data_IF_656597955073
#
_entry.id   IF_656597955073
#
_cell.length_a   1.000
_cell.length_b   1.000
_cell.length_c   1.000
_cell.angle_alpha   90.00
_cell.angle_beta   90.00
_cell.angle_gamma   90.00
#
_symmetry.space_group_name_H-M   'P 1'
#
loop_
_entity.id
_entity.type
_entity.pdbx_description
1 polymer ?
#
# COMPACT_ATOMS: atom_id res chain seq x y z
N UNK A 1 -12.70 -6.11 26.07
CA UNK A 1 -11.90 -4.85 24.33
C UNK A 1 -10.72 -5.01 25.33
N UNK A 2 -9.94 -5.06 23.83
CA UNK A 2 -8.12 -5.61 24.11
C UNK A 2 -7.31 -4.59 24.26
N UNK A 3 -6.14 -4.82 24.85
CA UNK A 3 -5.16 -3.44 25.01
C UNK A 3 -5.09 -2.16 24.63
N UNK A 4 -5.00 -1.39 24.98
CA UNK A 4 -5.38 -0.15 24.24
C UNK A 4 -6.68 0.55 23.65
N UNK A 5 -7.74 -0.42 24.23
CA UNK A 5 -9.43 -0.13 23.75
C UNK A 5 -10.03 -0.10 24.53
N UNK A 6 -11.46 0.92 24.54
CA UNK A 6 -12.30 1.47 25.36
C UNK A 6 -13.54 1.03 24.74
N UNK A 7 -14.65 0.24 25.63
CA UNK A 7 -16.06 -0.19 25.12
C UNK A 7 -16.76 1.52 24.91
N UNK A 8 -17.47 1.39 23.67
CA UNK A 8 -18.40 2.79 23.88
C UNK A 8 -19.90 1.94 23.22
N UNK A 9 -20.62 2.19 23.84
CA UNK A 9 -22.18 2.17 23.23
C UNK A 9 -22.64 2.58 22.57
N UNK A 10 -22.09 4.00 22.20
CA UNK A 10 -22.91 4.49 20.85
C UNK A 10 -21.58 5.37 20.23
N UNK A 11 -21.35 5.59 19.43
CA UNK A 11 -20.45 6.49 18.23
C UNK A 11 -20.26 6.38 16.95
N UNK A 12 -20.22 7.65 16.10
CA UNK A 12 -19.47 7.77 15.07
C UNK A 12 -19.12 6.31 14.37
N UNK A 13 -19.85 5.28 13.63
CA UNK A 13 -18.94 4.50 12.48
C UNK A 13 -17.48 5.25 12.22
N UNK A 14 -17.66 6.29 11.15
CA UNK A 14 -16.71 7.08 10.37
C UNK A 14 -15.77 7.85 11.24
N UNK A 15 -16.06 7.92 12.46
CA UNK A 15 -14.91 8.72 13.60
C UNK A 15 -14.89 8.63 15.24
N UNK A 16 -15.35 6.97 15.13
CA UNK A 16 -14.85 6.10 16.80
C UNK A 16 -13.94 5.79 17.21
N UNK A 17 -13.20 6.31 16.00
CA UNK A 17 -11.65 6.06 16.76
C UNK A 17 -10.58 6.43 15.15
N UNK A 18 -9.39 6.30 14.99
CA UNK A 18 -8.26 6.29 14.00
C UNK A 18 -7.52 5.26 13.49
N UNK A 19 -7.28 5.47 12.53
CA UNK A 19 -6.21 4.11 11.63
C UNK A 19 -5.80 4.58 10.74
N UNK A 20 -4.15 3.20 10.84
CA UNK A 20 -3.24 4.04 10.27
C UNK A 20 -3.03 4.43 8.81
N UNK A 21 -2.64 5.12 8.34
CA UNK A 21 -2.33 5.57 7.04
C UNK A 21 -3.29 6.11 6.83
N UNK A 22 -4.55 6.21 6.94
CA UNK A 22 -6.16 6.96 7.16
C UNK A 22 -5.95 8.14 7.77
N UNK A 23 -6.39 9.41 6.58
CA UNK A 23 -7.03 10.99 7.11
C UNK A 23 -7.79 11.16 8.14
N UNK A 24 -7.82 12.02 8.90
CA UNK A 24 -9.28 12.55 9.74
C UNK A 24 -10.68 13.00 8.35
N UNK A 25 -11.42 11.84 9.06
CA UNK A 25 -12.75 12.33 8.54
C UNK A 25 -12.85 13.95 8.61
N UNK A 26 -13.37 14.38 7.93
CA UNK A 26 -13.59 16.18 7.92
C UNK A 26 -14.56 16.20 8.36
N UNK A 27 -16.13 15.59 8.13
CA UNK A 27 -17.35 14.61 8.88
C UNK A 27 -17.41 13.50 9.39
N UNK A 28 -17.83 13.84 10.79
CA UNK A 28 -18.43 12.22 11.27
C UNK A 28 -19.96 12.18 10.82
N UNK A 29 -20.25 10.56 10.63
CA UNK A 29 -21.78 10.18 10.28
C UNK A 29 -22.53 9.92 11.63
N UNK A 30 -23.62 9.76 11.89
CA UNK A 30 -24.36 10.16 12.99
C UNK A 30 -25.22 8.31 13.04
N UNK A 31 -24.69 7.70 12.57
CA UNK A 31 -24.61 6.17 13.14
C UNK A 31 -24.05 5.78 14.52
N UNK A 32 -24.65 4.48 15.05
CA UNK A 32 -24.50 4.36 16.54
C UNK A 32 -23.65 3.02 16.16
N UNK A 33 -22.49 3.47 16.04
CA UNK A 33 -21.68 2.24 16.44
C UNK A 33 -21.63 1.74 17.81
N UNK A 34 -21.73 0.33 18.42
CA UNK A 34 -21.49 -0.09 19.50
C UNK A 34 -20.23 -1.09 19.77
N UNK A 35 -19.36 -0.97 20.50
CA UNK A 35 -18.14 -2.37 20.44
C UNK A 35 -17.15 -1.73 21.36
N UNK A 36 -16.06 -2.14 21.11
CA UNK A 36 -14.48 -1.32 21.68
C UNK A 36 -13.58 -1.07 20.28
N UNK A 37 -13.10 -0.08 20.60
CA UNK A 37 -12.50 0.99 19.97
C UNK A 37 -11.67 1.72 20.71
N UNK A 38 -10.27 2.08 19.74
CA UNK A 38 -9.17 2.73 19.93
C UNK A 38 -9.04 3.77 20.95
N UNK A 39 -8.37 3.71 21.96
CA UNK A 39 -8.19 4.95 22.70
C UNK A 39 -7.81 6.09 22.00
N UNK A 40 -8.29 7.20 22.45
CA UNK A 40 -7.42 8.38 22.00
C UNK A 40 -5.86 8.23 22.01
N UNK A 41 -5.01 9.06 21.06
CA UNK A 41 -3.76 8.88 20.63
C UNK A 41 -3.25 7.42 20.09
N UNK A 42 -4.33 6.49 20.15
CA UNK A 42 -4.19 4.75 19.60
C UNK A 42 -4.84 4.87 18.13
N UNK A 43 -3.65 3.96 17.15
CA UNK A 43 -4.69 3.69 15.54
C UNK A 43 -4.56 2.07 15.44
N UNK A 44 -5.86 2.09 14.78
CA UNK A 44 -5.86 0.67 14.53
C UNK A 44 -5.15 0.45 12.86
N UNK A 45 -4.57 -1.34 13.50
CA UNK A 45 -3.48 -1.83 11.80
C UNK A 45 -5.13 -3.08 11.39
N UNK A 46 -4.71 -3.10 10.60
CA UNK A 46 -5.37 -4.22 9.83
C UNK A 46 -5.15 -5.32 10.64
N UNK A 47 -4.50 -5.89 11.22
CA UNK A 47 -4.62 -6.92 12.17
C UNK A 47 -5.28 -6.81 13.57
N UNK A 48 -6.28 -5.49 13.62
CA UNK A 48 -7.45 -5.40 14.47
C UNK A 48 -6.36 -4.55 15.71
N UNK A 49 -5.17 -4.55 15.84
CA UNK A 49 -4.84 -4.10 17.18
C UNK A 49 -4.28 -2.55 17.19
N UNK A 50 -4.55 -2.03 18.04
CA UNK A 50 -4.52 -0.53 18.70
C UNK A 50 -2.98 -0.34 18.67
N UNK A 51 -2.15 0.57 18.21
CA UNK A 51 -1.05 1.07 18.43
C UNK A 51 -0.65 2.51 18.05
N UNK A 52 0.66 2.96 18.64
CA UNK A 52 0.61 4.53 19.11
C UNK A 52 0.88 4.40 17.61
N UNK A 53 0.92 5.91 16.59
CA UNK A 53 1.44 6.50 15.70
C UNK A 53 2.63 5.79 14.94
N UNK A 54 3.53 6.15 16.36
CA UNK A 54 4.46 5.68 15.44
C UNK A 54 5.68 4.56 15.42
N UNK A 55 4.48 3.63 15.83
CA UNK A 55 4.64 1.92 15.02
C UNK A 55 3.30 1.52 14.29
N UNK A 56 2.84 2.85 13.57
CA UNK A 56 1.96 2.43 12.41
C UNK A 56 3.06 1.64 11.49
N UNK A 57 1.91 0.52 10.70
CA UNK A 57 2.98 0.09 9.54
C UNK A 57 3.15 0.82 8.44
N UNK A 58 4.33 1.31 8.11
CA UNK A 58 4.75 2.27 6.99
C UNK A 58 4.66 1.47 5.73
N UNK A 59 3.95 1.70 5.31
CA UNK A 59 3.46 1.51 3.30
C UNK A 59 5.05 1.63 3.51
N UNK A 60 5.73 0.42 2.86
CA UNK A 60 6.92 0.49 2.47
C UNK A 60 7.43 1.41 1.20
N UNK A 61 8.56 1.87 1.44
CA UNK A 61 8.84 3.25 0.14
C UNK A 61 8.24 1.85 -1.30
N UNK A 62 7.51 2.43 -2.56
CA UNK A 62 7.96 1.84 -3.74
C UNK A 62 9.19 1.13 -4.01
N UNK A 63 9.08 0.11 -4.22
CA UNK A 63 10.56 -0.62 -3.92
C UNK A 63 11.64 -0.21 -5.51
N UNK A 64 12.51 0.67 -4.85
CA UNK A 64 13.38 1.24 -5.87
C UNK A 64 13.89 0.93 -7.39
N UNK A 65 13.17 -0.10 -7.50
CA UNK A 65 13.37 -0.82 -8.72
C UNK A 65 12.33 -0.52 -9.58
N UNK A 66 11.40 -0.14 -8.81
CA UNK A 66 9.66 0.67 -10.14
C UNK A 66 9.94 1.79 -10.22
N UNK A 67 10.84 2.19 -10.18
CA UNK A 67 11.75 4.07 -10.26
C UNK A 67 12.36 3.77 -11.26
N UNK A 68 13.61 2.58 -12.11
CA UNK A 68 14.25 2.73 -12.93
C UNK A 68 13.55 2.31 -14.41
N UNK A 69 14.03 3.17 -15.11
CA UNK A 69 13.36 3.43 -16.38
C UNK A 69 13.48 1.76 -16.93
N UNK A 70 12.63 0.86 -18.06
CA UNK A 70 13.20 -0.25 -18.57
C UNK A 70 14.12 0.13 -19.37
N UNK A 71 15.14 -1.24 -19.75
CA UNK A 71 16.18 -1.74 -20.06
C UNK A 71 16.49 -3.06 -20.78
N UNK A 72 16.55 -2.96 -22.14
CA UNK A 72 16.25 -3.84 -23.48
C UNK A 72 17.64 -4.75 -22.98
N UNK A 73 18.81 -4.02 -22.65
CA UNK A 73 20.25 -5.07 -22.97
C UNK A 73 20.99 -4.82 -24.13
N UNK A 74 21.95 -5.19 -24.35
CA UNK A 74 22.76 -5.06 -25.67
C UNK A 74 22.43 -6.46 -26.44
N UNK A 75 22.22 -7.34 -26.02
CA UNK A 75 21.50 -8.61 -26.84
C UNK A 75 20.68 -8.66 -27.17
N UNK A 76 20.14 -9.48 -28.38
CA UNK A 76 19.39 -9.61 -29.94
C UNK A 76 17.92 -10.56 -29.76
N UNK A 77 17.81 -11.50 -27.93
CA UNK A 77 16.49 -11.50 -28.17
C UNK A 77 15.41 -10.81 -27.96
N UNK A 78 14.69 -11.87 -28.48
CA UNK A 78 12.77 -10.49 -28.52
C UNK A 78 12.36 -11.40 -27.59
N UNK A 79 12.63 -11.02 -26.28
CA UNK A 79 11.63 -11.54 -24.70
C UNK A 79 10.54 -10.33 -24.06
N UNK A 80 9.10 -10.84 -24.96
CA UNK A 80 8.26 -9.67 -24.41
C UNK A 80 7.94 -9.60 -22.84
N UNK A 81 8.36 -8.52 -22.12
CA UNK A 81 8.49 -8.40 -20.55
C UNK A 81 7.64 -6.87 -19.90
N UNK A 82 7.56 -7.30 -19.06
CA UNK A 82 7.02 -6.13 -18.10
C UNK A 82 7.58 -5.07 -17.39
N UNK A 83 7.67 -3.44 -17.40
CA UNK A 83 7.50 -2.73 -16.43
C UNK A 83 7.14 -2.10 -15.98
N UNK A 84 7.38 -1.08 -14.52
CA UNK A 84 6.43 0.06 -14.13
C UNK A 84 7.25 0.90 -15.16
N UNK A 85 6.09 1.93 -15.60
CA UNK A 85 6.37 3.32 -16.16
C UNK A 85 5.48 4.55 -15.37
N UNK A 86 6.77 5.01 -14.72
CA UNK A 86 6.45 5.93 -13.70
C UNK A 86 5.85 7.49 -14.30
N UNK A 87 5.75 7.51 -15.66
CA UNK A 87 5.35 8.74 -16.31
C UNK A 87 3.95 8.38 -16.52
N UNK A 88 3.45 7.31 -16.06
CA UNK A 88 1.98 6.74 -16.56
C UNK A 88 1.54 6.27 -15.18
N UNK A 89 2.44 5.77 -14.59
CA UNK A 89 1.66 5.43 -13.14
C UNK A 89 1.45 4.01 -13.29
N UNK A 90 1.55 2.98 -15.07
CA UNK A 90 0.85 1.61 -15.52
C UNK A 90 1.96 0.73 -15.51
N UNK A 91 2.27 -0.40 -15.56
CA UNK A 91 2.67 -1.44 -16.15
C UNK A 91 2.35 -1.67 -17.51
N UNK A 92 3.67 -1.91 -18.14
CA UNK A 92 3.76 -1.78 -20.24
C UNK A 92 4.50 -2.90 -19.98
N UNK A 93 4.36 -3.22 -21.66
CA UNK A 93 5.29 -4.13 -21.81
C UNK A 93 6.45 -3.20 -22.47
N UNK A 94 7.43 -4.12 -22.61
CA UNK A 94 8.74 -3.89 -23.46
C UNK A 94 9.23 -5.04 -23.95
N UNK A 95 10.39 -4.98 -24.65
CA UNK A 95 11.38 -5.88 -25.52
C UNK A 95 12.38 -6.14 -24.52
N UNK A 96 12.55 -7.16 -24.16
CA UNK A 96 14.31 -7.09 -23.19
C UNK A 96 15.13 -8.15 -24.31
N UNK A 97 16.20 -7.97 -24.12
CA UNK A 97 17.24 -8.50 -25.11
C UNK A 97 17.88 -9.69 -24.96
N UNK A 98 17.54 -10.36 -23.52
CA UNK A 98 18.02 -11.21 -23.10
C UNK A 98 19.24 -11.06 -22.05
N UNK A 99 19.87 -9.98 -21.98
CA UNK A 99 21.21 -10.01 -21.18
C UNK A 99 21.30 -8.58 -20.70
N UNK A 100 22.31 -8.18 -19.48
CA UNK A 100 22.12 -6.80 -18.61
C UNK A 100 21.24 -5.85 -18.52
N UNK A 101 19.71 -6.83 -18.56
CA UNK A 101 18.64 -5.67 -17.99
C UNK A 101 18.74 -5.22 -16.73
N UNK A 102 18.06 -4.13 -16.32
CA UNK A 102 17.21 -4.15 -14.48
C UNK A 102 16.43 -4.56 -14.17
N UNK A 103 16.17 -4.26 -12.64
CA UNK A 103 15.49 -4.81 -11.61
C UNK A 103 13.79 -4.34 -12.10
N UNK A 104 13.85 -3.52 -12.88
CA UNK A 104 12.25 -3.01 -13.38
C UNK A 104 11.45 -4.08 -14.87
N UNK A 105 11.38 -5.42 -14.46
CA UNK A 105 11.54 -6.56 -15.49
C UNK A 105 10.57 -7.33 -14.59
N UNK A 106 9.58 -7.82 -15.08
CA UNK A 106 8.63 -9.08 -14.66
C UNK A 106 8.27 -9.76 -15.93
N UNK A 107 7.67 -10.88 -15.51
CA UNK A 107 7.20 -11.82 -16.23
C UNK A 107 5.82 -11.81 -16.99
N UNK A 108 5.43 -11.08 -15.87
CA UNK A 108 4.12 -10.64 -16.19
C UNK A 108 3.40 -9.64 -15.77
N UNK A 109 2.34 -9.15 -16.50
CA UNK A 109 1.78 -7.46 -15.61
C UNK A 109 1.30 -8.03 -14.27
N UNK A 110 0.44 -9.03 -13.38
CA UNK A 110 0.46 -8.81 -12.14
C UNK A 110 1.12 -8.81 -11.96
N UNK A 111 2.77 -9.30 -11.56
CA UNK A 111 3.89 -9.51 -11.58
C UNK A 111 4.40 -8.27 -10.95
N UNK A 112 4.05 -7.77 -12.27
CA UNK A 112 4.60 -6.06 -12.02
C UNK A 112 3.68 -5.09 -11.09
N UNK A 113 1.97 -5.64 -11.09
CA UNK A 113 1.56 -4.58 -10.68
C UNK A 113 1.15 -5.00 -8.89
N UNK A 114 1.37 -6.11 -8.89
CA UNK A 114 1.74 -6.70 -7.25
C UNK A 114 2.90 -6.04 -6.62
N UNK A 115 4.20 -5.97 -7.36
CA UNK A 115 5.58 -5.13 -7.35
C UNK A 115 5.70 -3.95 -7.17
N UNK A 116 4.56 -3.01 -7.93
CA UNK A 116 5.09 -1.58 -7.92
C UNK A 116 3.62 -0.59 -7.62
N UNK A 117 2.46 -1.26 -7.45
CA UNK A 117 1.02 -0.49 -6.86
C UNK A 117 0.86 -0.61 -6.02
#
# INVERSE_FOLDING_TARGET
CSRNETYKNCVSGSCAERRCGEPKPDACTLDCATGCFCKSGYFRIENGSCVRRKYCPKKAPPKERCYLKSKTGPCNASLPMYYYDNDTLQCRQFIYGGCDGNANRFATIEECQKACK
#
